data_IF_133280720844
#
_entry.id   IF_133280720844
#
_cell.length_a   1.000
_cell.length_b   1.000
_cell.length_c   1.000
_cell.angle_alpha   90.00
_cell.angle_beta   90.00
_cell.angle_gamma   90.00
#
_symmetry.space_group_name_H-M   'P 1'
#
loop_
_entity.id
_entity.type
_entity.pdbx_description
1 polymer ?
#
# COMPACT_ATOMS: atom_id res chain seq x y z
N UNK A 1 37.21 5.02 15.72
CA UNK A 1 35.92 4.05 15.16
C UNK A 1 34.64 4.54 15.22
N UNK A 2 34.66 4.72 14.07
CA UNK A 2 33.40 5.74 14.47
C UNK A 2 32.16 5.09 14.24
N UNK A 3 31.73 5.13 15.35
CA UNK A 3 30.46 4.59 14.87
C UNK A 3 29.22 5.60 14.09
N UNK A 4 28.99 5.22 12.97
CA UNK A 4 28.19 5.50 12.59
C UNK A 4 26.64 5.10 12.55
N UNK A 5 25.99 5.83 13.81
CA UNK A 5 24.83 6.00 14.06
C UNK A 5 23.72 5.50 12.89
N UNK A 6 23.17 4.44 12.10
CA UNK A 6 22.48 5.18 11.22
C UNK A 6 21.21 5.65 11.60
N UNK A 7 20.71 6.67 11.62
CA UNK A 7 19.37 7.38 11.77
C UNK A 7 18.53 6.31 10.60
N UNK A 8 17.35 5.74 12.11
CA UNK A 8 16.41 5.30 11.25
C UNK A 8 15.84 6.58 10.31
N UNK A 9 15.76 6.16 9.43
CA UNK A 9 14.62 7.44 8.17
C UNK A 9 12.98 7.13 8.87
N UNK A 10 12.57 8.10 8.96
CA UNK A 10 11.13 8.62 9.66
C UNK A 10 10.55 8.81 8.50
N UNK A 11 8.70 8.39 8.57
CA UNK A 11 8.02 8.69 7.63
C UNK A 11 8.59 10.68 7.06
N UNK A 12 8.71 11.21 8.43
CA UNK A 12 8.13 12.77 8.01
C UNK A 12 9.35 12.93 6.30
N UNK A 13 10.81 12.52 7.08
CA UNK A 13 11.71 12.54 5.86
C UNK A 13 11.81 12.00 4.81
N UNK A 14 10.90 10.90 4.72
CA UNK A 14 10.33 9.97 3.25
C UNK A 14 9.65 11.36 2.54
N UNK A 15 9.09 11.94 3.39
CA UNK A 15 7.81 12.77 2.97
C UNK A 15 8.18 14.29 2.51
N UNK A 16 9.28 14.64 2.87
CA UNK A 16 10.05 15.67 2.90
C UNK A 16 11.08 15.44 1.58
N UNK A 17 11.14 14.27 1.24
CA UNK A 17 12.24 14.01 0.59
C UNK A 17 11.91 13.44 -0.88
N UNK A 18 10.50 12.96 -0.79
CA UNK A 18 9.88 12.42 -2.15
C UNK A 18 9.44 13.53 -3.26
N UNK A 19 9.86 12.97 -4.33
CA UNK A 19 9.60 13.88 -5.42
C UNK A 19 9.81 12.88 -6.28
N UNK A 20 9.35 13.22 -7.56
CA UNK A 20 9.54 12.14 -8.90
C UNK A 20 10.52 11.80 -9.62
N UNK A 21 11.50 12.54 -8.93
CA UNK A 21 13.54 11.74 -9.27
C UNK A 21 13.56 10.98 -8.24
N UNK A 22 13.24 10.82 -7.74
CA UNK A 22 13.53 9.52 -6.27
C UNK A 22 12.48 8.65 -6.74
N UNK A 23 11.26 8.59 -7.20
CA UNK A 23 10.14 7.53 -7.64
C UNK A 23 11.16 7.02 -8.71
N UNK A 24 11.34 7.92 -9.95
CA UNK A 24 11.90 7.42 -11.14
C UNK A 24 13.14 6.61 -10.85
N UNK A 25 13.95 7.13 -9.70
CA UNK A 25 15.36 6.82 -9.34
C UNK A 25 15.07 4.75 -9.17
N UNK A 26 14.41 4.66 -8.15
CA UNK A 26 13.20 3.68 -7.29
C UNK A 26 12.92 2.86 -8.60
N UNK A 27 11.96 3.55 -9.49
CA UNK A 27 11.03 2.81 -10.40
C UNK A 27 12.25 1.51 -11.73
N UNK A 28 13.07 2.88 -11.53
CA UNK A 28 14.75 2.77 -12.67
C UNK A 28 15.13 0.99 -12.04
N UNK A 29 15.57 1.01 -11.05
CA UNK A 29 16.33 0.12 -10.25
C UNK A 29 15.79 -1.22 -10.30
N UNK A 30 14.09 -1.39 -10.19
CA UNK A 30 13.25 -2.36 -10.39
C UNK A 30 12.54 -3.04 -11.73
N UNK A 31 12.80 -1.80 -12.38
CA UNK A 31 11.66 -2.17 -13.79
C UNK A 31 10.38 -1.67 -14.08
N UNK A 32 9.96 -0.76 -12.71
CA UNK A 32 8.84 -0.61 -12.29
C UNK A 32 8.23 0.98 -13.46
N UNK A 33 7.11 0.44 -13.80
CA UNK A 33 7.01 1.57 -14.60
C UNK A 33 5.70 2.80 -13.78
N UNK A 34 6.17 3.77 -13.90
CA UNK A 34 5.50 5.06 -13.73
C UNK A 34 4.70 5.69 -14.36
N UNK A 35 3.18 5.57 -14.22
CA UNK A 35 1.97 6.53 -15.08
C UNK A 35 2.52 8.26 -15.16
N UNK A 36 2.96 8.66 -16.38
CA UNK A 36 3.26 10.44 -16.29
C UNK A 36 2.06 10.85 -17.49
N UNK A 37 1.11 10.24 -18.04
CA UNK A 37 0.55 11.09 -19.18
C UNK A 37 -1.13 11.17 -18.44
N UNK A 38 -1.87 12.27 -18.82
CA UNK A 38 -2.47 11.76 -18.46
C UNK A 38 -3.20 12.49 -16.64
N UNK A 39 -3.93 13.27 -16.15
CA UNK A 39 -4.41 13.95 -15.42
C UNK A 39 -5.47 12.61 -14.49
N UNK A 40 -4.87 12.49 -13.38
CA UNK A 40 -5.27 11.34 -12.34
C UNK A 40 -5.36 9.79 -12.83
N UNK A 41 -3.99 9.91 -13.84
CA UNK A 41 -3.33 8.53 -13.87
C UNK A 41 -2.80 8.08 -12.75
N UNK A 42 -3.55 7.22 -11.98
CA UNK A 42 -2.37 7.16 -10.79
C UNK A 42 -1.50 5.98 -10.31
N UNK A 43 -0.52 6.55 -9.50
CA UNK A 43 0.68 5.53 -9.27
C UNK A 43 -0.04 5.27 -8.05
N UNK A 44 -0.24 4.05 -7.88
CA UNK A 44 -0.31 3.70 -6.13
C UNK A 44 0.70 2.79 -5.07
N UNK A 45 1.62 3.20 -4.70
CA UNK A 45 2.61 2.61 -4.13
C UNK A 45 2.48 2.48 -2.47
N UNK A 46 2.47 1.15 -2.49
CA UNK A 46 2.83 1.32 -0.63
C UNK A 46 4.43 1.22 -0.40
N UNK A 47 4.55 1.00 1.04
CA UNK A 47 6.30 2.05 1.42
C UNK A 47 6.08 0.93 2.92
N UNK A 48 6.59 -0.18 2.16
CA UNK A 48 6.68 -0.94 3.48
C UNK A 48 7.87 -0.95 5.18
N UNK A 49 7.99 -0.59 6.36
CA UNK A 49 8.17 0.13 6.74
C UNK A 49 9.21 -0.63 7.90
N UNK A 50 8.64 -1.38 9.03
CA UNK A 50 8.62 -2.46 10.02
C UNK A 50 7.34 -3.38 10.18
N UNK A 51 8.03 -4.59 9.57
CA UNK A 51 6.87 -6.03 9.60
C UNK A 51 6.62 -6.49 10.97
N UNK A 52 7.98 -6.13 11.99
CA UNK A 52 7.66 -6.59 13.38
C UNK A 52 6.48 -6.15 14.42
N UNK A 53 6.12 -4.82 13.34
CA UNK A 53 5.32 -4.19 14.34
C UNK A 53 3.94 -4.19 13.67
N UNK A 54 3.01 -5.54 13.89
CA UNK A 54 1.97 -6.05 13.78
C UNK A 54 0.78 -5.54 14.43
N UNK A 55 0.83 -4.36 15.08
CA UNK A 55 -0.03 -3.73 16.19
C UNK A 55 -0.63 -2.52 15.69
N UNK A 56 0.03 -1.61 14.94
CA UNK A 56 0.29 -0.44 14.32
C UNK A 56 -0.26 0.02 12.85
N UNK A 57 -0.41 0.99 12.44
CA UNK A 57 -0.22 1.78 11.54
C UNK A 57 1.06 2.28 11.32
N UNK A 58 2.10 1.54 10.93
CA UNK A 58 2.82 2.01 10.44
C UNK A 58 3.75 1.60 8.99
N UNK A 59 2.80 1.72 8.69
CA UNK A 59 3.59 2.02 6.62
C UNK A 59 2.89 2.64 6.05
N UNK A 60 2.90 3.53 5.31
CA UNK A 60 2.30 4.52 3.97
C UNK A 60 2.06 4.29 2.87
N UNK A 61 0.71 5.05 2.34
CA UNK A 61 0.38 4.87 1.20
C UNK A 61 0.66 6.01 0.35
N UNK A 62 1.64 6.42 -0.86
CA UNK A 62 1.43 7.52 -1.64
C UNK A 62 0.75 6.64 -2.91
N UNK A 63 -0.15 8.35 -3.80
CA UNK A 63 -0.40 7.93 -3.84
C UNK A 63 -0.14 9.07 -5.34
N UNK A 64 0.12 9.10 -6.27
CA UNK A 64 0.52 10.31 -7.26
C UNK A 64 0.38 10.40 -8.65
N UNK A 65 0.11 11.40 -9.33
CA UNK A 65 -0.30 11.60 -10.69
C UNK A 65 -0.04 12.85 -11.50
N UNK A 66 0.33 13.01 -12.34
CA UNK A 66 0.90 14.36 -13.22
C UNK A 66 -0.42 15.27 -13.55
N UNK A 67 -0.62 16.28 -12.94
CA UNK A 67 -1.74 17.15 -13.38
C UNK A 67 -1.48 17.63 -15.00
N UNK A 68 -2.55 18.15 -15.36
CA UNK A 68 -2.26 18.53 -16.43
C UNK A 68 -3.29 19.65 -16.58
N UNK A 69 -3.95 19.97 -17.90
CA UNK A 69 -4.71 21.14 -17.96
C UNK A 69 -6.17 21.61 -17.48
N UNK A 70 -6.50 20.37 -17.10
CA UNK A 70 -7.60 20.53 -16.38
C UNK A 70 -7.72 20.97 -14.66
N UNK A 71 -6.60 21.30 -14.65
CA UNK A 71 -5.89 21.96 -13.05
C UNK A 71 -4.94 23.31 -13.65
N UNK A 72 -5.62 24.49 -14.36
CA UNK A 72 -4.70 25.20 -14.43
C UNK A 72 -3.03 25.87 -13.67
N UNK A 73 -3.37 25.84 -12.97
CA UNK A 73 -2.96 26.44 -11.45
C UNK A 73 -1.69 24.99 -11.12
N UNK A 74 -1.83 24.21 -11.26
CA UNK A 74 -1.13 22.97 -11.73
C UNK A 74 -0.74 21.89 -12.93
N UNK A 75 -1.03 22.78 -13.85
CA UNK A 75 -0.41 21.83 -15.17
C UNK A 75 0.89 21.46 -14.93
N UNK A 76 1.37 20.15 -15.50
CA UNK A 76 2.20 19.70 -15.58
C UNK A 76 3.04 19.25 -14.01
N UNK A 77 2.20 19.37 -12.81
CA UNK A 77 2.95 19.25 -11.09
C UNK A 77 2.65 17.78 -11.37
N UNK A 78 3.34 17.62 -10.50
CA UNK A 78 3.22 16.68 -9.76
C UNK A 78 1.91 16.28 -8.53
N UNK A 79 1.20 15.64 -8.20
CA UNK A 79 0.26 15.15 -6.98
C UNK A 79 0.65 14.26 -6.07
N UNK A 80 0.95 14.32 -5.00
CA UNK A 80 1.37 13.36 -4.12
C UNK A 80 0.38 13.42 -2.69
N UNK A 81 -0.54 12.32 -2.82
CA UNK A 81 -1.60 12.40 -1.44
C UNK A 81 -1.03 11.11 -0.48
N UNK A 82 -0.68 10.96 0.61
CA UNK A 82 0.14 10.46 1.30
C UNK A 82 -0.77 9.67 2.66
N UNK A 83 -0.89 8.58 2.95
CA UNK A 83 -1.76 8.12 3.79
C UNK A 83 -1.38 6.65 4.71
N UNK A 84 -1.50 7.35 5.87
CA UNK A 84 -0.97 6.09 7.17
C UNK A 84 -2.08 4.69 6.52
N UNK A 85 -0.80 3.69 6.50
CA UNK A 85 -1.63 2.26 6.26
C UNK A 85 -1.02 1.50 7.16
N UNK A 86 -1.33 0.22 6.95
CA UNK A 86 -0.85 -1.17 7.46
C UNK A 86 -0.65 -1.89 6.16
N UNK A 87 0.74 -2.72 5.76
CA UNK A 87 0.50 -3.73 4.31
C UNK A 87 0.97 -5.21 4.97
N UNK A 88 0.75 -5.00 6.31
CA UNK A 88 0.96 -6.55 7.30
C UNK A 88 -0.34 -6.88 7.87
N UNK A 89 -0.31 -8.28 8.30
CA UNK A 89 -1.21 -8.92 9.02
C UNK A 89 -1.37 -8.63 10.35
N UNK A 90 -2.02 -8.27 11.17
CA UNK A 90 -2.18 -8.13 12.53
C UNK A 90 -1.93 -9.04 13.22
N UNK A 91 -1.36 -8.67 14.71
CA UNK A 91 -0.89 -9.55 15.83
C UNK A 91 -1.81 -10.26 16.01
N UNK A 92 -3.65 -9.91 15.87
CA UNK A 92 -4.20 -10.53 16.18
C UNK A 92 -4.70 -11.85 15.29
N UNK A 93 -4.80 -11.41 13.84
CA UNK A 93 -4.79 -12.63 12.98
C UNK A 93 -3.29 -13.33 12.62
N UNK A 94 -2.52 -12.94 13.01
CA UNK A 94 -1.43 -14.06 13.17
C UNK A 94 -1.15 -15.23 14.22
N UNK A 95 -1.69 -14.47 15.46
CA UNK A 95 -2.22 -15.72 16.98
C UNK A 95 -3.39 -16.59 15.79
N UNK A 96 -4.47 -16.02 15.50
CA UNK A 96 -5.32 -17.17 15.33
C UNK A 96 -5.71 -16.88 13.69
N UNK A 97 -4.62 -17.05 12.73
CA UNK A 97 -4.57 -17.35 11.47
C UNK A 97 -6.03 -17.87 10.43
N UNK A 98 -7.07 -17.48 9.90
CA UNK A 98 -7.75 -17.82 8.84
C UNK A 98 -7.27 -18.81 8.44
N UNK A 99 -6.39 -19.15 7.75
CA UNK A 99 -5.44 -20.09 6.66
C UNK A 99 -4.95 -20.79 7.87
N UNK A 100 -4.76 -22.16 7.46
CA UNK A 100 -3.93 -23.02 8.19
C UNK A 100 -2.58 -23.10 7.84
N UNK A 101 -2.53 -22.26 6.67
CA UNK A 101 -0.71 -22.20 6.58
C UNK A 101 -0.47 -20.63 6.82
N UNK A 102 -0.95 -19.98 7.72
CA UNK A 102 -0.39 -18.39 8.08
C UNK A 102 -1.21 -17.69 7.21
N UNK A 103 -0.86 -16.64 7.94
CA UNK A 103 -1.72 -15.05 7.64
C UNK A 103 -1.02 -14.82 5.86
N UNK A 104 -1.31 -14.30 4.76
CA UNK A 104 -0.79 -13.87 3.46
C UNK A 104 -0.14 -12.49 3.78
N UNK A 105 0.91 -12.28 3.36
CA UNK A 105 2.15 -10.79 3.56
C UNK A 105 2.34 -10.96 1.73
N UNK A 106 2.27 -9.51 1.40
CA UNK A 106 2.09 -9.90 -0.48
C UNK A 106 3.64 -9.46 -0.65
N UNK A 107 4.26 -10.26 -1.08
CA UNK A 107 5.62 -9.38 -1.64
C UNK A 107 5.40 -8.46 -2.54
N UNK A 108 7.22 -8.04 -2.25
CA UNK A 108 6.98 -6.28 -2.65
C UNK A 108 7.44 -6.98 -4.16
N UNK A 109 7.07 -6.01 -5.21
CA UNK A 109 6.82 -5.58 -6.35
C UNK A 109 5.83 -4.88 -7.18
N UNK A 110 5.36 -4.32 -8.38
CA UNK A 110 4.90 -3.50 -8.86
C UNK A 110 3.95 -4.74 -9.57
N UNK A 111 2.27 -4.40 -9.52
CA UNK A 111 1.36 -5.52 -9.80
C UNK A 111 0.52 -4.87 -11.15
N UNK A 112 0.84 -5.03 -12.27
CA UNK A 112 0.16 -3.97 -13.11
C UNK A 112 -1.23 -5.08 -13.41
N UNK A 113 -2.22 -3.77 -13.11
CA UNK A 113 -3.97 -4.16 -13.57
C UNK A 113 -3.98 -5.39 -12.63
N UNK A 114 -3.82 -5.52 -11.23
CA UNK A 114 -3.39 -6.41 -10.38
C UNK A 114 -5.01 -6.29 -9.31
N UNK A 115 -5.54 -4.91 -9.10
CA UNK A 115 -6.40 -4.13 -8.63
C UNK A 115 -7.82 -3.68 -9.24
N UNK A 116 -9.11 -3.85 -9.20
CA UNK A 116 -9.98 -3.32 -9.29
C UNK A 116 -10.96 -2.79 -8.23
N UNK A 117 -11.50 -1.39 -9.17
CA UNK A 117 -12.49 -1.00 -7.58
C UNK A 117 -13.96 -1.97 -7.72
N UNK A 118 -13.87 -2.08 -6.59
CA UNK A 118 -15.21 -3.23 -6.42
C UNK A 118 -15.92 -3.26 -4.90
N UNK A 119 -16.14 -4.34 -3.95
CA UNK A 119 -16.93 -4.19 -2.59
C UNK A 119 -15.81 -4.91 -1.80
N UNK A 120 -15.56 -4.51 -0.79
CA UNK A 120 -15.06 -5.22 0.27
C UNK A 120 -15.88 -5.81 1.08
N UNK A 121 -15.56 -7.37 1.18
CA UNK A 121 -16.81 -8.20 1.94
C UNK A 121 -18.45 -7.92 0.69
N UNK A 122 -18.24 -7.39 0.07
CA UNK A 122 -20.11 -7.04 -0.10
C UNK A 122 -20.33 -5.36 -0.01
N UNK A 123 -19.96 -5.38 0.44
CA UNK A 123 -20.50 -3.70 2.09
C UNK A 123 -19.88 -2.54 1.51
N UNK A 124 -18.46 -2.35 1.43
CA UNK A 124 -18.35 -1.03 0.67
C UNK A 124 -17.10 -0.96 -0.39
N UNK A 125 -17.21 0.01 -0.73
CA UNK A 125 -16.02 0.47 -2.52
C UNK A 125 -14.70 0.43 -1.17
N UNK A 126 -14.04 -0.35 -2.57
CA UNK A 126 -11.89 -0.82 -2.18
C UNK A 126 -11.87 -1.39 -3.26
N UNK A 127 -10.50 -1.04 -3.58
CA UNK A 127 -9.47 -2.07 -4.28
C UNK A 127 -9.50 -3.17 -4.23
N UNK A 128 -9.95 -4.26 -4.81
CA UNK A 128 -9.79 -5.83 -4.49
C UNK A 128 -8.98 -6.15 -5.53
N UNK A 129 -8.52 -7.45 -5.11
CA UNK A 129 -7.70 -8.23 -5.57
C UNK A 129 -8.39 -8.81 -7.46
N UNK A 130 -7.78 -8.09 -8.08
CA UNK A 130 -8.19 -8.94 -9.47
C UNK A 130 -7.67 -9.75 -10.42
N UNK A 131 -6.33 -10.46 -9.83
CA UNK A 131 -5.21 -11.06 -10.65
C UNK A 131 -4.42 -11.85 -9.15
N UNK A 132 -4.21 -13.00 -9.56
CA UNK A 132 -3.13 -13.75 -8.27
C UNK A 132 -1.88 -12.99 -8.18
N UNK A 133 -1.96 -12.57 -6.53
CA UNK A 133 -0.22 -11.70 -6.12
C UNK A 133 0.46 -12.81 -5.86
N UNK A 134 2.00 -12.31 -5.67
CA UNK A 134 2.88 -13.21 -4.88
C UNK A 134 2.74 -13.02 -3.54
N UNK A 135 2.40 -14.02 -2.48
CA UNK A 135 2.59 -14.24 -1.45
C UNK A 135 2.96 -14.81 -0.60
N UNK A 136 3.81 -14.44 0.77
CA UNK A 136 4.82 -15.40 2.03
C UNK A 136 3.31 -16.05 2.50
N UNK A 137 3.51 -16.92 3.32
CA UNK A 137 3.20 -17.19 4.34
C UNK A 137 3.36 -17.27 5.52
N UNK A 138 2.59 -16.32 6.44
CA UNK A 138 3.78 -15.59 7.74
C UNK A 138 3.12 -16.16 8.70
N UNK A 139 3.53 -16.74 9.47
CA UNK A 139 2.66 -16.91 11.19
C UNK A 139 3.66 -16.42 13.00
N UNK A 140 3.19 -16.28 13.73
CA UNK A 140 3.93 -16.18 15.11
C UNK A 140 3.99 -17.47 15.58
N UNK A 141 5.00 -17.96 15.64
CA UNK A 141 6.13 -19.04 16.52
C UNK A 141 6.84 -18.41 17.82
N UNK A 142 6.10 -18.35 18.92
CA UNK A 142 7.28 -18.77 19.82
C UNK A 142 7.68 -17.28 20.21
N UNK A 143 6.49 -16.09 19.86
CA UNK A 143 6.76 -14.53 19.70
C UNK A 143 7.37 -14.00 18.51
N UNK A 144 8.11 -14.79 17.80
CA UNK A 144 8.53 -14.56 16.31
C UNK A 144 7.90 -14.45 15.42
N UNK A 145 8.37 -13.36 13.95
CA UNK A 145 7.35 -14.10 13.20
C UNK A 145 7.94 -14.72 12.21
N UNK A 146 7.73 -15.61 11.51
CA UNK A 146 8.13 -16.89 10.39
C UNK A 146 7.71 -16.16 9.04
N UNK A 147 8.13 -16.32 8.26
CA UNK A 147 7.94 -16.35 7.04
C UNK A 147 8.50 -16.96 6.21
N UNK A 148 7.28 -18.36 5.80
CA UNK A 148 7.49 -19.24 5.00
C UNK A 148 7.91 -19.17 3.17
N UNK A 149 9.17 -20.11 3.20
CA UNK A 149 9.28 -20.57 2.03
C UNK A 149 9.53 -19.40 0.93
N UNK A 150 9.24 -19.85 -0.46
CA UNK A 150 8.83 -18.77 -1.62
C UNK A 150 7.36 -18.38 -1.43
N UNK A 151 7.47 -16.85 -2.82
CA UNK A 151 6.18 -16.76 -2.49
C UNK A 151 5.43 -17.84 -3.64
N UNK A 152 4.02 -17.70 -3.15
CA UNK A 152 3.19 -18.25 -4.09
C UNK A 152 2.09 -17.48 -4.58
N UNK A 153 1.83 -17.55 -5.98
CA UNK A 153 0.16 -16.39 -6.83
C UNK A 153 -0.57 -17.03 -6.11
N UNK A 154 -1.37 -16.51 -5.20
CA UNK A 154 -2.75 -17.17 -5.06
C UNK A 154 -4.17 -15.46 -5.08
N UNK A 155 -5.11 -16.24 -5.28
CA UNK A 155 -6.41 -15.17 -4.96
C UNK A 155 -6.83 -15.58 -3.43
N UNK A 156 -6.01 -14.44 -2.73
CA UNK A 156 -6.65 -14.59 -1.32
C UNK A 156 -7.18 -13.69 -0.30
N UNK A 157 -7.66 -12.02 -1.87
CA UNK A 157 -8.08 -11.25 -1.18
C UNK A 157 -7.34 -10.12 -0.82
N UNK A 158 -6.22 -10.11 -0.90
CA UNK A 158 -5.42 -8.77 -0.44
C UNK A 158 -6.28 -7.70 -1.32
N UNK A 159 -7.16 -6.91 -0.39
CA UNK A 159 -7.37 -5.95 -0.90
C UNK A 159 -6.73 -4.79 -0.42
N UNK A 160 -7.24 -2.98 -1.11
CA UNK A 160 -7.46 -1.61 -0.36
C UNK A 160 -7.97 -1.15 0.21
N UNK A 161 -7.93 -1.08 1.17
CA UNK A 161 -9.80 -0.87 2.12
C UNK A 161 -9.13 -0.21 3.19
N UNK A 162 -10.53 0.49 4.33
CA UNK A 162 -10.05 0.84 5.57
C UNK A 162 -10.62 0.03 6.84
N UNK A 163 -9.62 0.08 7.79
CA UNK A 163 -10.13 -0.19 8.92
C UNK A 163 -11.45 -0.08 9.35
N UNK A 164 -11.88 0.84 10.26
CA UNK A 164 -13.37 1.27 10.96
C UNK A 164 -13.94 2.18 9.64
N UNK A 165 -15.45 2.07 9.67
CA UNK A 165 -15.97 3.16 9.01
C UNK A 165 -16.80 4.46 10.09
N UNK A 166 -16.13 4.60 11.46
CA UNK A 166 -17.07 5.47 11.57
C UNK A 166 -15.40 5.74 12.44
N UNK A 167 -14.67 5.59 12.83
CA UNK A 167 -13.42 6.13 13.44
C UNK A 167 -12.05 6.29 12.78
N UNK A 168 -10.63 7.00 12.93
CA UNK A 168 -9.47 6.75 12.69
C UNK A 168 -9.26 5.70 13.67
N UNK A 169 -8.21 4.53 13.54
CA UNK A 169 -8.19 3.85 14.68
C UNK A 169 -6.37 3.82 14.73
N UNK A 170 -5.93 3.74 16.09
CA UNK A 170 -4.84 3.86 16.47
C UNK A 170 -4.31 2.02 16.09
N UNK A 171 -4.74 1.29 16.56
CA UNK A 171 -4.41 -0.56 15.74
C UNK A 171 -5.10 -1.05 14.72
N UNK A 172 -4.11 -1.76 14.26
CA UNK A 172 -4.36 -3.07 13.44
C UNK A 172 -6.01 -3.67 14.02
N UNK A 173 -5.90 -4.24 14.97
CA UNK A 173 -6.98 -4.95 15.34
C UNK A 173 -7.16 -6.40 14.72
N UNK A 174 -8.48 -6.54 14.15
CA UNK A 174 -9.06 -7.84 12.90
C UNK A 174 -8.88 -7.25 11.73
N UNK A 175 -8.46 -5.82 11.51
CA UNK A 175 -9.22 -5.25 10.10
C UNK A 175 -7.86 -5.86 9.09
N UNK A 176 -7.01 -6.23 9.03
CA UNK A 176 -6.10 -7.11 8.58
C UNK A 176 -5.26 -8.23 8.56
N UNK A 177 -5.47 -9.29 7.62
CA UNK A 177 -5.29 -10.83 7.53
C UNK A 177 -3.95 -10.36 6.00
N UNK A 178 -3.63 -9.31 5.99
CA UNK A 178 -2.31 -8.88 4.95
C UNK A 178 -2.94 -8.44 3.44
N UNK A 179 -3.86 -7.71 3.66
CA UNK A 179 -4.87 -6.43 2.81
C UNK A 179 -3.97 -5.34 3.70
N UNK A 180 -4.31 -4.40 2.42
CA UNK A 180 -3.57 -3.04 2.82
C UNK A 180 -4.33 -1.94 3.11
N UNK A 181 -4.36 -2.02 4.57
CA UNK A 181 -5.22 -1.11 5.45
C UNK A 181 -5.46 0.36 5.75
N UNK A 182 -6.16 1.12 5.34
CA UNK A 182 -5.93 2.83 5.95
C UNK A 182 -6.74 2.59 7.42
N UNK A 183 -6.02 3.81 8.24
CA UNK A 183 -5.63 3.86 9.35
C UNK A 183 -7.41 4.72 9.54
N UNK A 184 -7.16 5.47 8.75
CA UNK A 184 -8.47 7.02 8.54
C UNK A 184 -9.17 6.61 7.63
N UNK A 185 -10.30 6.90 8.29
CA UNK A 185 -11.60 6.46 7.29
C UNK A 185 -12.13 7.31 6.36
N UNK A 186 -11.62 9.02 7.01
CA UNK A 186 -11.59 10.47 6.07
C UNK A 186 -11.01 10.17 4.62
N UNK A 187 -9.71 9.60 5.29
CA UNK A 187 -8.80 9.87 3.58
C UNK A 187 -9.27 8.62 3.63
N UNK A 188 -10.08 8.03 3.47
CA UNK A 188 -10.11 6.68 2.72
C UNK A 188 -11.52 6.72 1.72
N UNK A 189 -12.24 7.62 2.23
CA UNK A 189 -13.67 7.86 2.15
C UNK A 189 -13.79 9.30 1.46
N UNK A 190 -13.30 9.69 1.67
CA UNK A 190 -13.45 11.49 1.44
C UNK A 190 -12.14 11.90 0.26
N UNK A 191 -11.21 11.06 0.24
CA UNK A 191 -10.06 11.90 -0.73
C UNK A 191 -9.48 10.10 -1.65
N UNK A 192 -9.24 9.09 -0.96
CA UNK A 192 -8.63 7.79 -1.69
C UNK A 192 -9.41 7.17 -2.84
N UNK A 193 -11.15 6.77 -2.37
CA UNK A 193 -12.06 6.62 -2.88
C UNK A 193 -12.66 7.34 -4.01
N UNK A 194 -12.97 8.73 -3.78
CA UNK A 194 -13.23 10.03 -4.83
C UNK A 194 -12.31 9.86 -6.40
N UNK A 195 -10.94 9.71 -5.31
CA UNK A 195 -9.76 9.44 -6.17
C UNK A 195 -9.87 8.46 -7.15
N UNK A 196 -9.71 7.52 -6.87
CA UNK A 196 -9.84 6.10 -7.72
C UNK A 196 -11.16 6.09 -8.01
N UNK A 197 -11.88 6.17 -8.22
CA UNK A 197 -13.64 6.49 -8.95
C UNK A 197 -13.19 7.51 -10.03
N UNK A 198 -12.83 8.72 -10.00
CA UNK A 198 -12.18 9.41 -11.02
C UNK A 198 -11.61 9.04 -11.87
N UNK A 199 -10.28 8.00 -11.42
CA UNK A 199 -9.48 7.50 -12.25
C UNK A 199 -9.78 6.54 -12.87
N UNK A 200 -10.80 5.46 -12.25
CA UNK A 200 -11.84 4.73 -13.37
C UNK A 200 -12.58 4.82 -14.42
N UNK A 201 -13.12 6.41 -14.07
CA UNK A 201 -13.93 6.39 -15.16
C UNK A 201 -13.07 7.27 -16.61
N UNK A 202 -12.04 7.24 -16.35
CA UNK A 202 -10.94 7.92 -17.39
C UNK A 202 -10.17 6.87 -17.78
N UNK A 203 -9.78 6.40 -16.90
CA UNK A 203 -8.78 4.96 -17.61
C UNK A 203 -9.39 3.57 -17.37
N UNK A 204 -10.36 3.54 -17.08
CA UNK A 204 -11.46 2.05 -17.10
C UNK A 204 -10.98 1.50 -15.55
N UNK A 205 -11.50 0.42 -15.00
CA UNK A 205 -11.30 -0.26 -13.85
C UNK A 205 -10.33 -1.16 -13.46
N UNK A 206 -8.87 -0.31 -13.75
CA UNK A 206 -7.95 -1.36 -13.58
C UNK A 206 -6.72 -0.27 -12.87
N UNK A 207 -6.58 -0.85 -11.57
CA UNK A 207 -5.00 -0.10 -11.11
C UNK A 207 -4.02 -1.13 -10.63
N UNK A 208 -3.26 -0.83 -11.35
CA UNK A 208 -1.25 -1.05 -10.73
C UNK A 208 -1.10 -0.48 -9.63
N UNK A 209 -0.67 -1.74 -8.48
CA UNK A 209 -0.33 -1.37 -7.22
C UNK A 209 1.13 -1.55 -7.25
N UNK A 210 1.85 -0.73 -6.42
CA UNK A 210 3.57 -1.18 -6.30
C UNK A 210 3.69 -1.14 -4.88
N UNK A 211 4.80 -2.13 -4.23
CA UNK A 211 4.76 -2.70 -2.94
C UNK A 211 6.39 -2.39 -3.06
N UNK A 212 6.97 -0.94 -1.82
CA UNK A 212 8.26 -0.92 -2.14
C UNK A 212 8.75 -1.11 -0.36
N UNK A 213 10.20 -1.22 -0.10
CA UNK A 213 10.40 -1.55 1.38
C UNK A 213 10.80 0.37 1.43
N UNK A 214 10.87 0.86 2.75
CA UNK A 214 11.47 2.28 2.87
C UNK A 214 12.65 2.15 2.73
N UNK A 215 13.58 1.29 2.71
CA UNK A 215 14.89 1.78 2.35
C UNK A 215 15.47 1.44 0.81
N UNK A 216 13.83 1.58 0.36
CA UNK A 216 14.31 2.20 -1.11
C UNK A 216 14.63 3.69 -1.56
N UNK A 217 13.96 4.66 -0.15
CA UNK A 217 14.22 5.47 -0.39
C UNK A 217 15.33 6.38 -0.10
N UNK A 218 16.38 5.22 0.70
CA UNK A 218 18.08 5.75 1.06
C UNK A 218 18.60 6.39 0.04
#
# INVERSE_FOLDING_TARGET
MSELTNALITYDDIIAKTNIDVLRKIAKTYGYIIFDKGNYNLNIWGIRCDITDTKHFNDLLLVFYKANEAHPNLNGKWIYDWYSITTDPSDMNLIKPINSKGCAILDEGQFQGAFKLGKHKGDYDALVQAKPLPIFRITRKDGDIEISGEPTFEMCGINIHRASKWKIVSTIGLYSAGCQVFESVRDYEDKFIPLVKKAATMYGNSFTYTLVNISDFD
#
